data_IF_978138430693
#
_entry.id   IF_978138430693
#
_cell.length_a   1.000
_cell.length_b   1.000
_cell.length_c   1.000
_cell.angle_alpha   90.00
_cell.angle_beta   90.00
_cell.angle_gamma   90.00
#
_symmetry.space_group_name_H-M   'P 1'
#
loop_
_entity.id
_entity.type
_entity.pdbx_description
1 polymer ?
#
# COMPACT_ATOMS: atom_id res chain seq x y z
N UNK A 1 -8.61 15.62 7.10
CA UNK A 1 -9.43 14.18 6.43
C UNK A 1 -9.53 13.10 6.60
N UNK A 2 -10.37 12.55 6.65
CA UNK A 2 -10.27 11.09 7.19
C UNK A 2 -11.39 10.34 5.98
N UNK A 3 -10.47 9.33 5.21
CA UNK A 3 -11.62 8.61 3.86
C UNK A 3 -11.56 7.09 4.26
N UNK A 4 -12.62 6.27 3.80
CA UNK A 4 -12.09 5.20 3.92
C UNK A 4 -11.45 4.34 2.60
N UNK A 5 -11.08 3.58 2.12
CA UNK A 5 -10.46 2.69 0.70
C UNK A 5 -11.52 3.46 -0.31
N UNK A 6 -12.99 3.50 -0.59
CA UNK A 6 -13.53 4.00 -1.41
C UNK A 6 -13.57 4.93 -1.73
N UNK A 7 -13.54 6.10 -0.59
CA UNK A 7 -13.50 7.76 -0.94
C UNK A 7 -12.06 8.03 -1.45
N UNK A 8 -10.63 7.38 -0.42
CA UNK A 8 -9.73 7.97 -0.86
C UNK A 8 -8.75 7.35 -2.62
N UNK A 9 -9.04 6.02 -2.10
CA UNK A 9 -8.39 5.32 -3.60
C UNK A 9 -9.43 5.57 -4.54
N UNK A 10 -10.73 5.52 -4.79
CA UNK A 10 -11.45 5.64 -6.19
C UNK A 10 -12.46 7.02 -6.30
N UNK A 11 -13.57 7.02 -5.40
CA UNK A 11 -14.43 8.60 -5.97
C UNK A 11 -13.59 9.73 -5.33
N UNK A 12 -12.73 9.51 -4.21
CA UNK A 12 -12.72 11.19 -3.95
C UNK A 12 -11.04 11.19 -4.18
N UNK A 13 -10.56 10.18 -4.91
CA UNK A 13 -8.72 10.13 -5.09
C UNK A 13 -8.39 11.39 -6.33
N UNK A 14 -9.22 12.30 -6.71
CA UNK A 14 -9.20 13.33 -7.55
C UNK A 14 -9.20 14.67 -6.66
N UNK A 15 -9.95 14.75 -5.40
CA UNK A 15 -10.13 15.67 -4.59
C UNK A 15 -8.32 15.47 -3.61
N UNK A 16 -8.21 14.36 -3.28
CA UNK A 16 -6.71 14.48 -2.61
C UNK A 16 -5.85 14.61 -3.69
N UNK A 17 -5.88 13.66 -5.00
CA UNK A 17 -4.18 14.66 -5.77
C UNK A 17 -4.11 16.23 -5.73
N UNK A 18 -5.62 16.86 -6.12
CA UNK A 18 -5.79 18.38 -5.97
C UNK A 18 -5.03 18.82 -4.88
N UNK A 19 -5.58 17.73 -3.61
CA UNK A 19 -5.45 18.61 -2.38
C UNK A 19 -3.46 18.73 -2.12
N UNK A 20 -3.01 18.12 -2.71
CA UNK A 20 -1.57 17.21 -2.40
C UNK A 20 -0.33 18.16 -3.53
N UNK A 21 -0.98 18.93 -4.41
CA UNK A 21 -0.34 19.84 -5.16
C UNK A 21 0.11 21.12 -4.57
N UNK A 22 -0.92 21.26 -3.12
CA UNK A 22 -1.57 23.21 -2.63
C UNK A 22 -0.30 22.76 -1.38
N UNK A 23 1.12 23.18 -1.60
CA UNK A 23 1.88 22.77 -0.93
C UNK A 23 1.43 23.95 0.21
N UNK A 24 0.75 25.17 -0.01
CA UNK A 24 -0.16 25.68 1.52
C UNK A 24 -1.14 25.20 2.59
N UNK A 25 -1.19 24.42 1.82
CA UNK A 25 -2.83 23.41 2.42
C UNK A 25 -1.43 22.83 3.79
N UNK A 26 -1.89 23.04 5.54
CA UNK A 26 -1.41 22.86 6.25
C UNK A 26 -2.59 21.16 6.78
N UNK A 27 -2.52 20.08 6.13
CA UNK A 27 -3.67 19.15 6.25
C UNK A 27 -3.39 17.56 6.24
N UNK A 28 -3.15 16.71 6.86
CA UNK A 28 -3.54 14.99 6.45
C UNK A 28 -5.17 14.91 6.04
N UNK A 29 -4.30 14.18 4.89
CA UNK A 29 -5.78 13.31 4.83
C UNK A 29 -4.77 12.30 5.38
N UNK A 30 -5.91 11.30 5.84
CA UNK A 30 -6.11 9.86 6.28
C UNK A 30 -6.95 8.82 5.28
N UNK A 31 -5.82 8.10 4.54
CA UNK A 31 -6.72 6.69 4.11
C UNK A 31 -7.48 6.08 4.97
N UNK A 32 -8.22 5.51 5.27
CA UNK A 32 -8.43 4.31 6.59
C UNK A 32 -8.65 2.84 5.39
N UNK A 33 -7.98 2.04 5.11
CA UNK A 33 -8.17 0.84 4.35
C UNK A 33 -8.52 -0.67 4.71
N UNK A 34 -9.51 -0.33 4.61
CA UNK A 34 -10.70 -2.32 5.00
C UNK A 34 -10.69 -3.00 3.85
N UNK A 35 -10.66 -2.60 2.81
CA UNK A 35 -10.44 -2.90 1.36
C UNK A 35 -11.58 -3.54 0.62
N UNK A 36 -12.75 -2.47 0.98
CA UNK A 36 -14.28 -2.98 0.44
C UNK A 36 -14.35 -1.31 0.91
N UNK A 37 -15.77 -0.95 0.16
CA UNK A 37 -17.02 -0.34 0.44
C UNK A 37 -17.57 -0.80 1.62
N UNK A 38 -17.18 -0.89 2.88
CA UNK A 38 -17.57 -1.56 3.69
C UNK A 38 -19.32 -1.61 4.29
N UNK A 39 -19.17 0.19 4.34
CA UNK A 39 -20.34 0.48 5.15
C UNK A 39 -21.56 0.47 3.76
N UNK A 40 -21.83 0.22 2.76
CA UNK A 40 -22.60 0.00 1.81
C UNK A 40 -22.87 -1.75 1.82
N UNK A 41 -22.49 -1.85 2.65
CA UNK A 41 -22.40 -3.79 2.71
C UNK A 41 -21.30 -4.07 1.96
N UNK A 42 -20.47 -4.49 1.91
CA UNK A 42 -18.89 -4.97 1.52
C UNK A 42 -18.73 -4.81 -0.26
N UNK A 43 -19.38 -4.06 -0.97
CA UNK A 43 -18.73 -4.35 -2.31
C UNK A 43 -17.27 -3.73 -2.51
N UNK A 44 -16.94 -4.27 -3.70
CA UNK A 44 -15.49 -3.92 -4.52
C UNK A 44 -15.02 -2.78 -4.39
N UNK A 45 -13.86 -2.33 -4.19
CA UNK A 45 -13.43 -0.87 -4.36
C UNK A 45 -11.67 -1.27 -5.14
N UNK A 46 -11.13 -0.68 -5.59
CA UNK A 46 -9.66 -0.75 -5.94
C UNK A 46 -8.88 -1.12 -4.81
N UNK A 47 -9.07 -1.39 -3.38
CA UNK A 47 -8.34 -1.30 -2.24
C UNK A 47 -8.41 -3.19 -2.38
N UNK A 48 -9.88 -3.80 -3.01
CA UNK A 48 -10.05 -5.10 -2.70
C UNK A 48 -9.29 -6.09 -3.17
N UNK A 49 -8.24 -6.73 -2.62
CA UNK A 49 -7.31 -7.47 -3.13
C UNK A 49 -7.86 -8.71 -4.29
N UNK A 50 -6.97 -9.13 -5.35
CA UNK A 50 -7.41 -10.05 -6.26
C UNK A 50 -7.91 -11.77 -5.29
N UNK A 51 -9.08 -11.80 -5.91
CA UNK A 51 -9.76 -13.16 -5.69
C UNK A 51 -10.82 -12.80 -4.23
N UNK A 52 -10.77 -11.84 -3.68
CA UNK A 52 -11.60 -11.47 -2.65
C UNK A 52 -13.00 -11.57 -2.79
N UNK A 53 -14.02 -12.43 -1.95
CA UNK A 53 -14.89 -12.22 -2.40
C UNK A 53 -15.82 -10.62 -1.49
N UNK A 54 -16.86 -10.33 -2.28
CA UNK A 54 -17.37 -9.30 -1.84
C UNK A 54 -18.42 -9.12 -2.64
N UNK A 55 -19.82 -8.08 -2.44
CA UNK A 55 -21.25 -8.27 -2.68
C UNK A 55 -21.36 -8.08 -4.38
N UNK A 56 -20.31 -7.66 -4.83
CA UNK A 56 -19.97 -7.11 -6.38
C UNK A 56 -19.01 -8.42 -7.15
N UNK A 57 -18.21 -8.68 -6.24
CA UNK A 57 -17.44 -10.08 -6.61
C UNK A 57 -17.64 -11.48 -5.92
N UNK A 58 -19.46 -11.80 -6.03
CA UNK A 58 -19.07 -13.27 -5.30
C UNK A 58 -18.49 -14.54 -6.00
N UNK A 59 -18.08 -15.18 -5.76
CA UNK A 59 -17.52 -16.87 -5.52
C UNK A 59 -18.55 -17.66 -6.22
N UNK A 60 -19.39 -18.28 -7.19
CA UNK A 60 -19.98 -19.21 -7.70
C UNK A 60 -19.36 -20.09 -8.69
N UNK A 61 -20.08 -21.64 -8.99
CA UNK A 61 -19.74 -22.41 -9.57
C UNK A 61 -18.88 -22.02 -11.24
N UNK A 62 -19.89 -20.97 -11.90
CA UNK A 62 -19.51 -20.28 -13.43
C UNK A 62 -18.29 -19.93 -13.32
N UNK A 63 -17.81 -18.72 -12.28
CA UNK A 63 -16.92 -17.85 -12.06
C UNK A 63 -16.66 -18.32 -10.79
N UNK A 64 -15.48 -19.05 -10.39
CA UNK A 64 -14.72 -19.07 -9.05
C UNK A 64 -14.30 -17.54 -8.41
N UNK A 65 -13.12 -17.12 -9.27
CA UNK A 65 -12.96 -15.80 -9.07
C UNK A 65 -13.39 -14.99 -9.68
N UNK A 66 -14.24 -14.12 -9.57
CA UNK A 66 -14.94 -12.87 -10.09
C UNK A 66 -14.10 -11.89 -10.03
N UNK A 67 -13.39 -11.32 -9.10
CA UNK A 67 -12.17 -10.22 -9.23
C UNK A 67 -10.91 -10.58 -9.49
N UNK A 68 -10.23 -10.23 -10.65
CA UNK A 68 -9.11 -10.32 -11.13
C UNK A 68 -8.05 -9.30 -11.13
N UNK A 69 -8.62 -8.13 -10.55
CA UNK A 69 -7.27 -6.87 -10.70
C UNK A 69 -6.57 -6.81 -9.47
N UNK A 70 -5.29 -6.73 -9.39
CA UNK A 70 -4.49 -6.33 -8.34
C UNK A 70 -5.16 -5.29 -8.04
N UNK A 71 -4.48 -4.74 -6.04
CA UNK A 71 -4.76 -3.55 -6.00
C UNK A 71 -3.95 -2.61 -5.98
N UNK A 72 -4.87 -1.32 -6.15
CA UNK A 72 -3.79 -0.11 -6.75
C UNK A 72 -3.49 0.84 -5.77
N UNK A 73 -2.19 0.56 -5.97
CA UNK A 73 -0.69 1.10 -5.27
C UNK A 73 -0.95 2.74 -5.43
N UNK A 74 -1.57 3.07 -4.59
CA UNK A 74 -2.26 4.72 -3.88
C UNK A 74 -0.77 5.83 -3.73
N UNK A 75 -0.48 4.65 -2.11
CA UNK A 75 0.84 5.83 -1.51
C UNK A 75 1.81 5.44 -2.82
N UNK A 76 2.42 4.62 -3.35
CA UNK A 76 3.63 4.90 -4.23
C UNK A 76 2.92 5.31 -5.46
N UNK A 77 1.73 5.84 -5.95
CA UNK A 77 1.48 6.33 -7.01
C UNK A 77 1.36 8.09 -6.49
N UNK A 78 0.83 8.38 -5.54
CA UNK A 78 0.51 9.66 -4.71
C UNK A 78 2.06 10.30 -4.97
N UNK A 79 3.07 9.05 -4.01
CA UNK A 79 4.31 9.80 -3.74
C UNK A 79 5.14 10.39 -4.92
N UNK A 80 5.39 9.11 -6.10
CA UNK A 80 5.87 9.45 -7.21
C UNK A 80 5.52 10.59 -8.12
N UNK A 81 3.71 10.93 -7.87
CA UNK A 81 3.19 12.33 -8.67
C UNK A 81 3.09 13.52 -8.53
N UNK A 82 3.48 13.88 -6.55
CA UNK A 82 3.08 14.91 -6.50
C UNK A 82 4.33 15.20 -5.46
N UNK A 83 5.39 16.06 -6.20
CA UNK A 83 6.54 16.18 -5.61
C UNK A 83 6.57 17.58 -4.36
N UNK A 84 5.34 18.19 -4.75
CA UNK A 84 4.82 19.28 -3.58
C UNK A 84 4.77 18.69 -2.47
N UNK A 85 4.27 17.65 -2.05
CA UNK A 85 3.46 16.46 -0.96
C UNK A 85 5.25 16.11 -0.17
N UNK A 86 4.21 16.71 1.30
CA UNK A 86 5.66 17.00 2.35
C UNK A 86 6.10 15.95 2.72
N UNK A 87 4.63 14.52 2.71
CA UNK A 87 4.97 13.50 3.58
C UNK A 87 3.76 12.55 2.80
N UNK A 88 4.38 11.63 2.47
CA UNK A 88 3.18 10.01 2.28
C UNK A 88 3.69 9.14 3.09
N UNK A 89 3.16 8.49 3.51
CA UNK A 89 3.21 6.45 4.42
C UNK A 89 2.04 5.75 4.34
N UNK A 90 2.70 4.57 4.32
CA UNK A 90 1.72 3.40 4.34
C UNK A 90 2.29 3.02 5.61
N UNK A 91 0.81 2.38 6.43
CA UNK A 91 0.86 1.91 7.60
C UNK A 91 0.36 0.74 7.90
N UNK A 92 -0.11 0.85 9.39
CA UNK A 92 -0.80 -0.12 9.68
C UNK A 92 -1.03 -0.62 11.02
N UNK A 93 -2.39 -0.83 11.73
CA UNK A 93 -3.15 -0.22 13.05
C UNK A 93 -2.52 -1.47 13.84
N UNK A 94 -1.66 -2.28 13.49
CA UNK A 94 -1.50 -3.64 14.05
C UNK A 94 0.23 -3.74 14.46
N UNK A 95 0.85 -2.06 13.93
CA UNK A 95 2.25 -1.83 14.22
C UNK A 95 2.00 -0.46 15.10
N UNK A 96 1.05 0.10 15.81
CA UNK A 96 0.78 0.57 16.77
C UNK A 96 1.96 2.13 16.83
N UNK A 97 3.42 1.86 17.21
CA UNK A 97 4.15 2.67 17.56
C UNK A 97 4.57 3.25 16.31
N UNK A 98 5.01 2.45 15.18
CA UNK A 98 5.49 2.97 13.71
C UNK A 98 4.28 4.03 13.73
N UNK A 99 2.44 3.66 13.29
CA UNK A 99 1.82 4.18 12.74
C UNK A 99 1.60 5.62 13.62
N UNK A 100 1.91 6.07 15.31
CA UNK A 100 1.48 7.04 15.52
C UNK A 100 2.77 7.94 15.23
N UNK A 101 4.12 7.33 14.98
CA UNK A 101 5.17 8.24 14.62
C UNK A 101 4.76 8.78 12.99
N UNK A 102 4.46 8.01 12.45
CA UNK A 102 3.70 8.38 10.96
C UNK A 102 2.93 9.63 10.95
N UNK A 103 2.10 9.55 12.03
CA UNK A 103 0.66 9.96 12.26
C UNK A 103 1.41 11.83 12.60
N UNK A 104 1.88 11.35 13.50
CA UNK A 104 2.65 12.58 14.83
C UNK A 104 3.32 13.47 13.55
N UNK A 105 4.42 12.84 12.70
CA UNK A 105 5.37 13.47 11.89
C UNK A 105 4.41 13.98 10.72
N UNK A 106 3.75 13.21 10.38
CA UNK A 106 2.61 14.13 9.51
C UNK A 106 1.75 15.26 9.73
N UNK A 107 1.15 15.14 10.63
CA UNK A 107 0.67 16.57 11.16
C UNK A 107 1.75 17.77 11.93
N UNK A 108 3.08 17.33 11.95
CA UNK A 108 4.33 17.84 11.92
C UNK A 108 5.22 19.15 11.49
N UNK A 109 5.05 18.60 10.40
CA UNK A 109 5.76 18.90 9.08
C UNK A 109 5.07 20.42 8.12
N UNK A 110 3.61 20.36 8.52
CA UNK A 110 3.34 21.61 7.83
C UNK A 110 3.16 21.11 6.20
N UNK A 111 2.17 21.66 5.37
CA UNK A 111 2.06 21.34 4.16
C UNK A 111 1.02 20.44 4.42
N UNK A 112 0.58 19.65 2.74
CA UNK A 112 -0.38 18.82 2.60
C UNK A 112 0.60 17.47 2.62
N UNK A 113 -0.22 17.10 3.90
CA UNK A 113 0.65 14.85 3.77
C UNK A 113 -0.70 13.93 4.10
N UNK A 114 0.14 12.72 3.66
CA UNK A 114 -1.34 11.69 3.52
C UNK A 114 -0.68 10.63 4.29
N UNK A 115 -1.46 9.68 4.70
CA UNK A 115 -0.91 8.11 5.15
C UNK A 115 -2.36 7.47 4.96
N UNK A 116 -1.73 6.16 4.45
CA UNK A 116 -2.47 5.02 3.78
C UNK A 116 -2.47 3.71 4.93
N UNK A 117 -3.37 3.30 5.89
CA UNK A 117 -3.61 2.54 6.88
C UNK A 117 -4.35 1.10 6.05
N UNK A 118 -3.70 0.32 6.83
CA UNK A 118 -4.14 -1.26 6.65
C UNK A 118 -5.12 -0.94 7.78
N UNK A 119 -6.38 -1.56 7.85
CA UNK A 119 -7.55 -1.58 8.58
C UNK A 119 -8.08 -2.53 8.57
N UNK A 120 -7.89 -4.24 9.09
CA UNK A 120 -8.40 -5.42 9.25
C UNK A 120 -9.87 -4.98 9.56
N UNK A 121 -11.20 -5.21 8.62
CA UNK A 121 -12.63 -5.40 8.89
C UNK A 121 -12.75 -6.31 9.12
N UNK A 122 -13.50 -6.80 10.48
CA UNK A 122 -13.81 -8.67 10.79
C UNK A 122 -15.30 -9.04 10.18
N UNK A 123 -16.35 -8.37 9.22
CA UNK A 123 -17.27 -7.83 8.96
C UNK A 123 -16.62 -8.89 7.48
N UNK A 124 -15.95 -7.49 7.14
CA UNK A 124 -15.74 -7.60 5.22
C UNK A 124 -15.18 -8.42 5.06
N UNK A 125 -13.28 -9.17 5.93
CA UNK A 125 -12.51 -10.46 5.37
C UNK A 125 -13.33 -11.65 5.88
N UNK A 126 -13.83 -11.56 6.42
CA UNK A 126 -14.73 -12.96 7.66
C UNK A 126 -14.00 -13.42 8.52
N UNK A 127 -13.86 -12.58 10.02
CA UNK A 127 -12.75 -13.18 10.90
C UNK A 127 -13.41 -12.94 11.83
N UNK A 128 -13.10 -13.75 12.48
CA UNK A 128 -13.35 -13.22 14.64
C UNK A 128 -12.67 -11.90 14.94
N UNK A 129 -13.59 -11.03 15.56
CA UNK A 129 -12.32 -9.25 15.74
C UNK A 129 -11.15 -9.47 16.49
N UNK A 130 -11.01 -10.75 17.04
CA UNK A 130 -10.02 -10.83 18.28
C UNK A 130 -8.63 -10.77 17.32
N UNK A 131 -8.54 -11.56 16.17
CA UNK A 131 -7.13 -11.56 15.25
C UNK A 131 -7.47 -10.41 14.26
N UNK A 132 -7.87 -9.57 14.59
CA UNK A 132 -7.46 -8.27 13.73
C UNK A 132 -6.04 -7.83 13.44
N UNK A 133 -5.33 -7.81 15.27
CA UNK A 133 -4.20 -7.42 15.05
C UNK A 133 -2.96 -8.65 14.20
N UNK A 134 -3.40 -9.99 14.53
CA UNK A 134 -2.57 -11.11 13.69
C UNK A 134 -2.61 -10.56 12.15
N UNK A 135 -3.84 -10.31 11.72
CA UNK A 135 -4.00 -10.03 10.30
C UNK A 135 -3.49 -9.33 9.82
N UNK A 136 -3.33 -8.07 10.80
CA UNK A 136 -2.28 -6.80 10.32
C UNK A 136 -0.64 -7.23 10.47
N UNK A 137 -0.26 -7.88 11.09
CA UNK A 137 1.22 -8.45 11.47
C UNK A 137 1.49 -8.97 9.99
N UNK A 138 0.60 -10.49 9.87
CA UNK A 138 0.44 -11.29 9.02
C UNK A 138 0.35 -10.48 7.76
N UNK A 139 -0.20 -9.57 7.19
CA UNK A 139 -0.55 -9.02 6.07
C UNK A 139 0.92 -8.24 5.59
N UNK A 140 1.47 -7.73 6.77
CA UNK A 140 2.90 -7.19 6.79
C UNK A 140 4.27 -8.35 6.41
N UNK A 141 4.30 -9.15 7.38
CA UNK A 141 5.28 -10.19 7.75
C UNK A 141 5.18 -11.16 6.03
N UNK A 142 4.09 -11.40 5.43
CA UNK A 142 3.72 -11.96 4.23
C UNK A 142 4.21 -10.62 3.27
N UNK A 143 4.26 -9.45 3.82
CA UNK A 143 4.95 -8.67 2.67
C UNK A 143 3.53 -7.88 1.30
N UNK A 144 2.84 -8.32 1.82
CA UNK A 144 1.63 -7.98 0.87
C UNK A 144 1.16 -6.32 1.54
N UNK A 145 1.40 -6.14 2.17
CA UNK A 145 1.75 -4.20 2.94
C UNK A 145 2.38 -3.72 3.84
N UNK A 146 3.44 -3.40 2.31
CA UNK A 146 4.64 -3.21 2.96
C UNK A 146 4.29 -1.55 3.74
N UNK A 147 5.27 -1.59 4.67
CA UNK A 147 5.07 -0.50 5.62
C UNK A 147 6.59 0.48 5.41
N UNK A 148 6.45 1.68 5.03
CA UNK A 148 7.18 2.58 4.56
C UNK A 148 6.76 4.61 4.49
N UNK A 149 7.48 5.27 4.94
CA UNK A 149 7.64 6.92 4.19
C UNK A 149 8.03 7.60 3.56
N UNK A 150 8.05 8.30 2.74
CA UNK A 150 8.46 9.18 1.62
C UNK A 150 8.34 10.89 2.13
N UNK A 151 9.74 11.05 2.34
CA UNK A 151 9.68 12.35 2.74
C UNK A 151 10.81 13.53 1.93
N UNK A 152 10.49 14.40 1.26
CA UNK A 152 11.58 15.06 0.46
C UNK A 152 12.40 13.95 -0.65
N UNK A 153 11.41 13.47 -1.34
CA UNK A 153 11.80 12.34 -2.36
C UNK A 153 12.86 11.35 -1.74
N UNK A 154 12.86 11.07 -0.60
CA UNK A 154 13.65 9.85 0.28
C UNK A 154 12.73 8.79 0.68
N UNK A 155 12.57 7.20 0.08
CA UNK A 155 11.69 6.60 0.39
C UNK A 155 12.51 5.90 1.86
N UNK A 156 11.74 5.47 3.05
CA UNK A 156 12.17 4.66 3.65
C UNK A 156 11.26 3.24 4.17
N UNK A 157 11.83 2.55 4.09
CA UNK A 157 11.35 1.63 4.68
C UNK A 157 11.52 1.04 6.28
N UNK A 158 10.22 0.84 6.74
CA UNK A 158 9.87 0.71 8.07
C UNK A 158 9.60 -0.51 8.77
N UNK A 159 9.69 -0.95 10.14
CA UNK A 159 9.26 -1.78 10.91
C UNK A 159 9.82 -3.66 9.92
N UNK A 160 8.99 -4.21 10.48
CA UNK A 160 9.64 -6.08 9.48
C UNK A 160 9.69 -5.43 8.40
N UNK A 161 8.88 -4.76 7.62
CA UNK A 161 9.17 -4.71 5.90
C UNK A 161 10.70 -4.29 5.51
N UNK A 162 11.68 -3.37 6.11
CA UNK A 162 12.59 -2.73 6.30
C UNK A 162 13.69 -4.54 6.49
N UNK A 163 13.34 -5.28 7.82
CA UNK A 163 13.82 -6.05 8.10
C UNK A 163 14.00 -7.74 6.68
N UNK A 164 12.41 -7.36 6.55
CA UNK A 164 12.49 -8.32 4.90
C UNK A 164 13.69 -7.77 3.88
N UNK A 165 13.42 -6.46 3.46
CA UNK A 165 13.74 -5.96 2.17
C UNK A 165 15.72 -5.94 2.44
N UNK A 166 16.04 -5.90 3.61
CA UNK A 166 17.18 -6.06 4.43
C UNK A 166 18.05 -7.33 4.42
N UNK A 167 16.95 -9.12 3.93
CA UNK A 167 17.21 -10.18 4.28
C UNK A 167 17.56 -10.99 5.77
N UNK A 168 16.96 -9.44 7.04
CA UNK A 168 17.51 -9.64 7.88
C UNK A 168 15.97 -10.95 8.78
N UNK A 169 14.97 -10.89 8.03
CA UNK A 169 13.58 -11.33 8.30
C UNK A 169 13.47 -12.24 7.24
N UNK A 170 13.16 -13.34 7.17
CA UNK A 170 12.20 -13.90 6.23
C UNK A 170 10.70 -13.42 6.03
N UNK A 171 10.62 -13.54 4.81
CA UNK A 171 8.97 -13.34 4.26
C UNK A 171 8.29 -14.52 4.60
N UNK A 172 7.10 -14.52 5.38
CA UNK A 172 6.14 -15.51 5.36
C UNK A 172 5.44 -15.70 4.16
N UNK A 173 4.67 -17.32 3.66
CA UNK A 173 4.48 -17.58 2.66
C UNK A 173 2.74 -16.60 2.81
N UNK A 174 1.92 -16.25 2.01
CA UNK A 174 0.69 -15.41 1.91
C UNK A 174 -0.18 -16.92 2.09
N UNK A 175 -0.06 -17.82 1.96
CA UNK A 175 -1.39 -18.66 2.69
C UNK A 175 -1.80 -18.62 3.98
N UNK A 176 -0.37 -18.44 4.80
CA UNK A 176 -0.72 -17.69 6.22
C UNK A 176 -1.34 -16.66 6.40
N UNK A 177 -1.50 -15.87 5.75
CA UNK A 177 -2.69 -14.86 5.75
C UNK A 177 -4.06 -15.08 5.26
N UNK A 178 -3.55 -15.66 3.61
CA UNK A 178 -5.00 -16.18 3.15
C UNK A 178 -6.44 -17.07 3.84
N UNK A 179 -5.51 -18.03 4.74
CA UNK A 179 -6.30 -18.91 5.23
C UNK A 179 -7.22 -18.54 6.39
N UNK A 180 -6.74 -17.18 7.01
CA UNK A 180 -7.15 -16.65 8.40
C UNK A 180 -8.39 -16.00 7.96
N UNK A 181 -9.05 -15.82 6.81
CA UNK A 181 -9.93 -14.83 6.13
C UNK A 181 -11.51 -15.85 5.14
N UNK A 182 -12.50 -15.70 5.56
CA UNK A 182 -13.18 -16.07 4.69
C UNK A 182 -13.56 -15.68 3.59
N UNK A 183 -13.10 -14.87 3.39
CA UNK A 183 -13.46 -14.37 2.13
C UNK A 183 -12.55 -14.72 1.21
N UNK A 184 -11.50 -15.56 1.30
CA UNK A 184 -10.72 -16.25 0.12
C UNK A 184 -10.70 -17.80 0.60
N UNK A 185 -12.29 -17.99 1.32
CA UNK A 185 -12.63 -19.69 1.50
C UNK A 185 -12.78 -20.59 0.24
N UNK A 186 -13.00 -19.84 -0.63
CA UNK A 186 -12.90 -20.77 -2.11
C UNK A 186 -11.48 -20.87 -3.24
N UNK A 187 -10.90 -20.08 -2.55
CA UNK A 187 -9.12 -20.42 -3.21
C UNK A 187 -9.14 -21.71 -3.50
N UNK A 188 -8.60 -22.24 -4.62
CA UNK A 188 -7.52 -23.22 -4.40
C UNK A 188 -6.18 -23.08 -4.53
N UNK A 189 -5.09 -24.05 -4.69
CA UNK A 189 -3.56 -24.32 -4.51
C UNK A 189 -3.20 -23.69 -6.11
N UNK A 190 -3.59 -23.17 -6.75
CA UNK A 190 -3.46 -22.36 -7.93
C UNK A 190 -3.74 -21.06 -8.31
N UNK A 191 -4.40 -20.31 -6.87
CA UNK A 191 -4.95 -19.22 -6.66
C UNK A 191 -4.38 -18.59 -5.63
N UNK A 192 -3.63 -19.36 -4.88
CA UNK A 192 -2.45 -18.66 -3.89
C UNK A 192 -1.38 -19.05 -4.23
N UNK A 193 -0.46 -19.94 -5.00
CA UNK A 193 0.55 -19.82 -6.25
C UNK A 193 0.80 -18.79 -6.65
N UNK A 194 -1.04 -18.02 -7.24
CA UNK A 194 -0.71 -16.60 -8.23
C UNK A 194 -0.52 -15.35 -7.28
N UNK A 195 -1.31 -15.56 -6.14
CA UNK A 195 -1.32 -14.31 -5.41
C UNK A 195 0.26 -14.63 -4.81
N UNK A 196 0.93 -15.39 -4.41
CA UNK A 196 1.96 -15.65 -3.73
C UNK A 196 3.06 -15.14 -4.96
N UNK A 197 3.05 -15.68 -6.05
CA UNK A 197 3.72 -15.17 -7.20
C UNK A 197 3.69 -13.56 -7.65
N UNK A 198 2.91 -13.22 -7.59
CA UNK A 198 2.29 -11.50 -7.59
C UNK A 198 2.98 -10.56 -6.27
N UNK A 199 3.22 -11.06 -5.42
CA UNK A 199 4.08 -10.72 -4.10
C UNK A 199 4.92 -10.84 -4.18
N UNK A 200 5.89 -11.78 -4.63
CA UNK A 200 7.23 -12.35 -4.66
C UNK A 200 7.33 -11.62 -5.69
N UNK A 201 7.05 -10.87 -7.29
CA UNK A 201 7.03 -10.42 -8.26
C UNK A 201 7.78 -8.68 -7.92
N UNK A 202 6.54 -8.28 -6.62
CA UNK A 202 6.44 -6.99 -6.36
C UNK A 202 7.99 -6.73 -5.39
N UNK A 203 8.62 -7.69 -4.64
CA UNK A 203 9.92 -7.55 -4.12
C UNK A 203 11.29 -8.09 -4.75
N UNK A 204 10.96 -9.15 -5.71
CA UNK A 204 11.83 -9.05 -6.55
C UNK A 204 12.57 -7.94 -7.56
N UNK A 205 11.27 -7.76 -8.30
CA UNK A 205 10.91 -7.40 -9.50
C UNK A 205 10.96 -5.64 -9.77
N UNK A 206 10.48 -5.25 -8.29
CA UNK A 206 9.56 -3.72 -8.36
C UNK A 206 11.27 -3.10 -8.29
N UNK A 207 11.75 -1.37 -8.92
CA UNK A 207 12.93 -0.74 -8.24
C UNK A 207 12.95 -0.19 -6.52
N UNK A 208 12.03 -0.02 -5.98
CA UNK A 208 11.54 -0.44 -4.61
C UNK A 208 10.60 -1.44 -4.06
N UNK A 209 11.31 -2.69 -3.63
CA UNK A 209 9.97 -3.56 -2.99
C UNK A 209 8.67 -3.29 -2.35
N UNK A 210 7.81 -3.08 -2.90
CA UNK A 210 6.12 -2.60 -2.53
C UNK A 210 6.10 -1.27 -3.02
N UNK A 211 6.98 -0.87 -3.57
CA UNK A 211 6.57 0.98 -3.64
C UNK A 211 6.62 0.99 -4.80
N UNK A 212 7.37 0.95 -5.59
CA UNK A 212 7.93 0.89 -6.98
C UNK A 212 7.85 -0.08 -8.08
N UNK A 213 6.85 -0.02 -8.89
CA UNK A 213 6.50 -1.03 -10.12
C UNK A 213 7.29 -1.42 -11.14
N UNK A 214 8.18 -0.50 -11.32
CA UNK A 214 9.07 -0.46 -12.73
C UNK A 214 10.52 -1.18 -12.49
N UNK A 215 10.94 -1.43 -13.54
CA UNK A 215 12.89 -1.55 -13.58
C UNK A 215 13.57 -0.73 -14.43
N UNK A 216 14.44 -0.55 -14.09
CA UNK A 216 15.06 0.24 -15.47
C UNK A 216 16.46 -1.17 -16.08
N UNK A 217 16.33 -0.84 -17.11
CA UNK A 217 17.53 -2.06 -17.91
C UNK A 217 18.44 -1.72 -17.17
N UNK A 218 19.52 -3.14 -17.28
CA UNK A 218 20.96 -3.17 -16.45
C UNK A 218 21.69 -2.29 -17.33
N UNK A 219 21.46 -2.23 -18.91
CA UNK A 219 22.59 -0.92 -18.98
C UNK A 219 21.94 0.50 -19.26
N UNK A 220 21.45 0.58 -18.34
CA UNK A 220 20.41 2.04 -18.15
C UNK A 220 20.54 2.71 -16.48
N UNK A 221 21.27 1.44 -15.91
CA UNK A 221 21.42 1.80 -14.39
C UNK A 221 22.00 2.93 -14.04
N UNK A 222 22.95 3.61 -14.87
CA UNK A 222 23.12 4.58 -14.14
C UNK A 222 22.66 5.67 -14.02
N UNK A 223 21.18 5.88 -14.66
CA UNK A 223 20.05 7.37 -14.60
C UNK A 223 19.69 7.06 -13.22
N UNK A 224 20.25 5.98 -12.48
CA UNK A 224 19.70 6.35 -11.16
C UNK A 224 20.30 6.67 -10.81
N UNK A 225 21.84 6.83 -10.62
CA UNK A 225 22.88 7.97 -10.27
C UNK A 225 23.31 9.24 -10.83
N UNK A 226 22.10 10.24 -11.03
CA UNK A 226 21.99 11.63 -11.55
C UNK A 226 23.32 12.33 -10.60
N UNK A 227 24.45 13.01 -11.20
CA UNK A 227 24.37 14.30 -10.72
C UNK A 227 23.66 15.21 -10.08
N UNK A 228 23.67 15.52 -8.90
CA UNK A 228 22.99 16.53 -8.17
C UNK A 228 23.14 18.02 -8.36
N UNK A 229 24.50 17.96 -8.91
CA UNK A 229 25.06 19.57 -9.26
C UNK A 229 24.05 20.11 -10.77
N UNK A 230 23.55 21.31 -10.89
CA UNK A 230 22.52 21.55 -11.99
C UNK A 230 23.67 21.69 -13.30
N UNK A 231 22.99 21.08 -14.10
CA UNK A 231 24.02 20.56 -15.37
C UNK A 231 24.06 22.21 -15.91
N UNK A 232 23.53 23.36 -15.93
CA UNK A 232 23.81 24.33 -16.38
C UNK A 232 24.38 25.61 -15.81
N UNK A 233 24.75 24.88 -14.44
CA UNK A 233 25.83 25.90 -13.40
C UNK A 233 26.85 25.46 -14.07
N UNK A 234 27.46 25.60 -15.26
CA UNK A 234 29.11 25.74 -15.71
C UNK A 234 28.63 27.04 -16.14
N UNK A 235 29.56 27.95 -15.11
CA UNK A 235 29.80 29.12 -15.46
C UNK A 235 31.08 29.03 -16.38
N UNK A 236 30.68 29.82 -17.59
CA UNK A 236 31.83 29.80 -18.74
C UNK A 236 32.80 31.05 -17.82
N UNK A 237 34.10 30.62 -17.94
CA UNK A 237 35.52 31.42 -17.65
C UNK A 237 35.82 32.41 -18.55
#
# INVERSE_FOLDING_TARGET
AFCGDGGGADMGIGAISATLTHKDYNCLVLLYDNESYANTDIQLSSQTPYGAVTTFSPSGEKKRLMHTRWKKNVPGMLAAGHPESRYIAAGCAAYAVDLMNKIRKALELGGPTFVHTLDPCPKGWDYHPQYSQELGHLAVECGIWPLYEVMDGVCNLTGPTRQIAEGRKKRKPVIEYLRRQGRFAHFIDEDVDHFQAQVDKMWTDWLIPGVIPFTVPAKDQAILKIDKKPLHEQKTA
#
